data_IF_834114539115
#
_entry.id   IF_834114539115
#
_cell.length_a   1.000
_cell.length_b   1.000
_cell.length_c   1.000
_cell.angle_alpha   90.00
_cell.angle_beta   90.00
_cell.angle_gamma   90.00
#
_symmetry.space_group_name_H-M   'P 1'
#
loop_
_entity.id
_entity.type
_entity.pdbx_description
1 polymer ?
#
# COMPACT_ATOMS: atom_id res chain seq x y z
N UNK A 1 -29.45 -17.45 -8.39
CA UNK A 1 -29.32 -16.80 -7.05
C UNK A 1 -27.35 -16.58 -7.73
N UNK A 2 -26.63 -15.68 -7.70
CA UNK A 2 -25.09 -15.83 -7.49
C UNK A 2 -25.03 -15.22 -6.07
N UNK A 3 -24.03 -16.53 -5.36
CA UNK A 3 -23.53 -15.82 -4.42
C UNK A 3 -22.18 -14.84 -4.43
N UNK A 4 -22.50 -13.73 -4.09
CA UNK A 4 -21.36 -12.19 -4.36
C UNK A 4 -20.49 -12.47 -3.04
N UNK A 5 -19.36 -12.91 -3.49
CA UNK A 5 -18.09 -13.01 -2.67
C UNK A 5 -18.54 -12.08 -0.94
N UNK A 6 -18.13 -12.98 0.06
CA UNK A 6 -18.40 -12.19 1.53
C UNK A 6 -17.24 -11.82 1.77
N UNK A 7 -16.88 -10.50 1.45
CA UNK A 7 -16.13 -9.16 1.56
C UNK A 7 -16.40 -9.38 3.26
N UNK A 8 -16.00 -9.85 4.46
CA UNK A 8 -15.92 -9.74 5.51
C UNK A 8 -15.41 -7.95 5.60
N UNK A 9 -16.30 -7.17 6.34
CA UNK A 9 -15.55 -5.82 6.78
C UNK A 9 -14.90 -5.77 7.35
N UNK A 10 -13.21 -5.45 6.98
CA UNK A 10 -12.10 -5.62 7.32
C UNK A 10 -12.05 -4.27 8.45
N UNK A 11 -11.78 -3.77 9.53
CA UNK A 11 -11.92 -2.90 10.21
C UNK A 11 -10.17 -2.64 9.68
N UNK A 12 -10.06 -1.44 9.07
CA UNK A 12 -8.76 -0.68 8.93
C UNK A 12 -8.31 -0.01 10.18
N UNK A 13 -7.52 -0.03 10.61
CA UNK A 13 -7.02 0.39 11.85
C UNK A 13 -5.53 1.50 11.39
N UNK A 14 -5.40 2.02 12.85
CA UNK A 14 -4.15 2.74 12.92
C UNK A 14 -3.01 2.04 12.37
N UNK A 15 -2.51 0.79 12.64
CA UNK A 15 -1.12 0.03 12.58
C UNK A 15 -1.60 -0.43 10.75
N UNK A 16 -2.78 -0.20 10.16
CA UNK A 16 -2.39 -0.61 9.20
C UNK A 16 -2.24 0.62 7.77
N UNK A 17 -2.41 2.35 8.53
CA UNK A 17 -2.31 3.34 8.14
C UNK A 17 -1.30 3.60 8.04
N UNK A 18 -0.28 2.93 9.27
CA UNK A 18 0.99 3.17 9.37
C UNK A 18 1.88 2.13 8.51
N UNK A 19 0.98 0.99 8.53
CA UNK A 19 2.14 -0.16 7.62
C UNK A 19 1.79 0.13 6.08
N UNK A 20 0.89 0.67 5.76
CA UNK A 20 0.64 1.47 3.79
C UNK A 20 2.07 2.71 4.14
N UNK A 21 1.92 3.32 5.12
CA UNK A 21 2.89 5.00 5.19
C UNK A 21 4.63 4.35 5.06
N UNK A 22 4.65 3.14 5.67
CA UNK A 22 5.90 2.70 5.42
C UNK A 22 6.08 1.91 4.37
N UNK A 23 5.58 1.05 3.69
CA UNK A 23 5.50 0.76 2.31
C UNK A 23 5.92 1.83 1.48
N UNK A 24 4.95 2.96 1.51
CA UNK A 24 5.49 4.26 0.53
C UNK A 24 6.97 4.77 1.04
N UNK A 25 6.84 4.80 2.10
CA UNK A 25 8.72 5.42 2.18
C UNK A 25 9.61 4.71 1.67
N UNK A 26 9.41 3.19 2.32
CA UNK A 26 10.75 2.27 1.54
C UNK A 26 10.62 2.68 0.06
N UNK A 27 9.47 2.39 -0.74
CA UNK A 27 9.47 2.48 -2.54
C UNK A 27 10.30 4.06 -2.42
N UNK A 28 9.72 5.18 -1.88
CA UNK A 28 10.68 6.15 -2.20
C UNK A 28 11.88 6.36 -1.68
N UNK A 29 12.41 5.55 -1.04
CA UNK A 29 13.85 5.30 -0.54
C UNK A 29 14.71 4.64 -1.64
N UNK A 30 14.20 3.29 -1.83
CA UNK A 30 14.57 2.62 -2.91
C UNK A 30 14.96 3.15 -4.52
N UNK A 31 13.96 3.67 -4.58
CA UNK A 31 14.02 4.62 -5.79
C UNK A 31 15.00 5.82 -5.80
N UNK A 32 15.16 6.57 -5.08
CA UNK A 32 16.12 7.37 -4.55
C UNK A 32 17.33 6.93 -4.66
N UNK A 33 17.64 5.60 -3.72
CA UNK A 33 18.55 5.09 -3.56
C UNK A 33 19.36 4.82 -5.11
N UNK A 34 18.85 3.79 -5.47
CA UNK A 34 19.33 3.36 -6.96
C UNK A 34 19.32 4.56 -8.01
N UNK A 35 18.48 5.60 -7.93
CA UNK A 35 18.45 6.90 -8.93
C UNK A 35 17.85 6.45 -10.01
N UNK A 36 16.61 5.73 -10.36
CA UNK A 36 16.22 5.09 -11.47
C UNK A 36 14.68 4.47 -10.96
N UNK A 37 13.64 4.73 -11.82
CA UNK A 37 12.65 3.94 -10.87
C UNK A 37 11.26 4.94 -10.56
N UNK A 38 10.04 4.20 -11.06
CA UNK A 38 8.87 4.83 -10.63
C UNK A 38 7.71 4.58 -9.43
N UNK A 39 8.02 5.92 -8.62
CA UNK A 39 7.26 5.24 -7.55
C UNK A 39 5.91 5.81 -7.02
N UNK A 40 5.66 6.38 -8.60
CA UNK A 40 4.39 6.54 -8.11
C UNK A 40 2.79 5.63 -8.40
N UNK A 41 2.95 4.76 -8.87
CA UNK A 41 2.53 3.55 -8.25
C UNK A 41 2.17 2.95 -6.73
N UNK A 42 2.92 2.92 -6.34
CA UNK A 42 3.36 2.47 -4.69
C UNK A 42 2.81 3.56 -3.89
N UNK A 43 2.62 4.97 -4.74
CA UNK A 43 2.26 5.98 -3.33
C UNK A 43 0.89 6.47 -3.10
N UNK A 44 -0.23 5.33 -4.99
CA UNK A 44 -1.37 6.04 -5.11
C UNK A 44 -2.23 5.05 -4.42
#
# INVERSE_FOLDING_TARGET
>A
MSTKPTTTDLEWTELDQRAVDTARVLAADAVQKVGNGHPGTAMS
#
